data_IF_318549097660
#
_entry.id   IF_318549097660
#
_cell.length_a   1.000
_cell.length_b   1.000
_cell.length_c   1.000
_cell.angle_alpha   90.00
_cell.angle_beta   90.00
_cell.angle_gamma   90.00
#
_symmetry.space_group_name_H-M   'P 1'
#
loop_
_entity.id
_entity.type
_entity.pdbx_description
1 polymer ?
#
# COMPACT_ATOMS: atom_id res chain seq x y z
N UNK A 1 0.96 -9.03 -9.43
CA UNK A 1 -0.85 -8.56 -9.30
C UNK A 1 -1.01 -7.89 -8.23
N UNK A 2 -0.23 -7.90 -7.01
CA UNK A 2 -1.31 -7.09 -5.55
C UNK A 2 0.08 -5.74 -5.14
N UNK A 3 0.52 -5.80 -6.30
CA UNK A 3 1.39 -4.36 -5.87
C UNK A 3 0.30 -2.86 -6.33
N UNK A 4 -0.72 -3.10 -7.39
CA UNK A 4 -1.30 -2.28 -7.86
C UNK A 4 -2.15 -1.56 -6.64
N UNK A 5 -2.56 -2.71 -5.43
CA UNK A 5 -3.49 -2.09 -4.49
C UNK A 5 -2.39 -2.29 -3.42
N UNK A 6 -1.14 -1.71 -3.38
CA UNK A 6 -0.96 -1.05 -2.43
C UNK A 6 -0.05 -2.48 -0.87
N UNK A 7 -0.09 -3.24 -1.82
CA UNK A 7 1.36 -4.26 -1.19
C UNK A 7 3.29 -3.79 -1.40
N UNK A 8 3.22 -3.62 0.12
CA UNK A 8 4.47 -3.59 0.50
C UNK A 8 5.76 -4.64 -0.18
N UNK A 9 7.40 -4.30 -0.25
CA UNK A 9 7.92 -5.37 -0.31
C UNK A 9 7.97 -7.05 0.42
N UNK A 10 7.35 -6.06 1.37
CA UNK A 10 7.25 -7.22 2.61
C UNK A 10 6.10 -8.60 2.76
N UNK A 11 5.16 -7.90 1.91
CA UNK A 11 3.96 -8.84 1.33
C UNK A 11 4.51 -9.27 -0.04
N UNK A 12 4.95 -8.82 -0.76
CA UNK A 12 5.73 -9.34 -2.23
C UNK A 12 6.29 -10.50 -1.93
N UNK A 13 7.68 -10.15 -1.14
CA UNK A 13 8.51 -11.22 -0.48
C UNK A 13 7.74 -12.42 -0.31
N UNK A 14 6.72 -12.65 0.86
CA UNK A 14 5.98 -13.26 1.65
C UNK A 14 4.98 -14.49 0.26
N UNK A 15 4.64 -13.44 -0.94
CA UNK A 15 4.13 -14.27 -1.72
C UNK A 15 5.06 -14.97 -2.76
N UNK A 16 6.19 -14.09 -2.74
CA UNK A 16 7.34 -15.36 -3.53
C UNK A 16 7.92 -16.48 -2.91
N UNK A 17 8.22 -16.08 -1.56
CA UNK A 17 8.64 -16.86 -0.79
C UNK A 17 7.48 -18.65 -0.77
N UNK A 18 6.07 -18.78 -0.63
CA UNK A 18 4.96 -19.14 -0.26
C UNK A 18 5.10 -20.49 -1.84
N UNK A 19 5.55 -19.51 -3.10
CA UNK A 19 5.72 -20.47 -4.80
C UNK A 19 6.79 -20.86 -4.44
N UNK A 20 7.81 -20.56 -4.14
CA UNK A 20 9.15 -21.38 -3.92
C UNK A 20 9.11 -22.41 -2.93
N UNK A 21 8.50 -22.34 -1.95
CA UNK A 21 8.28 -23.59 -0.94
C UNK A 21 7.12 -24.77 -1.87
N UNK A 22 6.42 -23.92 -2.33
CA UNK A 22 6.11 -24.82 -3.16
C UNK A 22 6.24 -26.00 -4.74
N UNK A 23 7.43 -25.44 -4.43
CA UNK A 23 8.27 -25.55 -5.58
C UNK A 23 9.06 -27.35 -5.22
N UNK A 24 9.25 -26.59 -3.44
CA UNK A 24 9.99 -27.86 -2.89
C UNK A 24 12.24 -28.04 -3.12
N UNK A 25 12.30 -27.23 -4.47
CA UNK A 25 14.00 -27.07 -4.72
C UNK A 25 14.64 -26.54 -3.96
N UNK A 26 14.64 -26.20 -2.60
CA UNK A 26 15.15 -25.21 -1.69
C UNK A 26 14.95 -25.90 -0.20
N UNK A 27 15.78 -26.94 0.40
CA UNK A 27 15.71 -27.37 1.59
C UNK A 27 16.05 -26.68 2.59
N UNK A 28 17.03 -25.59 2.82
CA UNK A 28 17.64 -24.37 2.98
C UNK A 28 16.47 -23.38 3.51
N UNK A 29 16.02 -23.07 4.69
CA UNK A 29 15.15 -22.05 4.83
C UNK A 29 15.70 -20.55 4.77
N UNK A 30 17.21 -20.54 5.04
CA UNK A 30 17.97 -19.04 5.24
C UNK A 30 18.21 -18.99 3.58
N UNK A 31 18.52 -19.79 3.21
CA UNK A 31 18.69 -19.91 1.17
C UNK A 31 17.62 -19.81 0.65
N UNK A 32 16.37 -20.11 0.97
CA UNK A 32 14.76 -19.89 0.49
C UNK A 32 14.83 -18.00 1.00
N UNK A 33 14.98 -17.69 2.26
CA UNK A 33 14.67 -16.20 2.36
C UNK A 33 15.27 -15.13 1.82
N UNK A 34 16.52 -15.59 1.46
CA UNK A 34 17.65 -14.57 0.54
C UNK A 34 17.32 -14.65 -0.66
N UNK A 35 17.06 -15.82 -1.00
CA UNK A 35 16.07 -15.92 -3.21
C UNK A 35 15.19 -15.47 -3.09
N UNK A 36 14.00 -15.05 -2.15
CA UNK A 36 12.40 -14.41 -2.35
C UNK A 36 13.18 -13.07 -2.45
N UNK A 37 13.98 -12.59 -1.05
CA UNK A 37 14.21 -11.35 -1.45
C UNK A 37 14.81 -10.70 -2.27
N UNK A 38 16.26 -11.82 -2.84
CA UNK A 38 16.14 -10.98 -4.71
C UNK A 38 15.38 -11.17 -5.73
N UNK A 39 14.18 -12.03 -5.17
CA UNK A 39 13.37 -12.40 -6.76
C UNK A 39 12.35 -10.97 -6.51
N UNK A 40 11.85 -10.47 -5.24
CA UNK A 40 11.41 -9.56 -4.95
C UNK A 40 11.85 -8.20 -5.17
N UNK A 41 12.91 -8.16 -4.93
CA UNK A 41 13.93 -6.45 -5.47
C UNK A 41 13.43 -6.46 -6.63
N UNK A 42 13.99 -7.48 -7.38
CA UNK A 42 14.35 -7.94 -9.04
C UNK A 42 12.72 -7.27 -9.41
N UNK A 43 11.52 -8.42 -9.15
CA UNK A 43 10.15 -7.93 -9.73
C UNK A 43 9.52 -6.95 -9.92
N UNK A 44 10.10 -6.41 -8.38
CA UNK A 44 9.21 -4.67 -7.96
C UNK A 44 9.87 -3.40 -8.85
N UNK A 45 11.92 -4.14 -9.27
CA UNK A 45 12.29 -2.66 -9.72
C UNK A 45 11.71 -2.60 -11.21
N UNK A 46 11.69 -3.92 -11.65
CA UNK A 46 10.96 -4.39 -13.07
C UNK A 46 9.76 -3.53 -13.18
N UNK A 47 8.88 -3.87 -12.11
CA UNK A 47 7.43 -3.37 -12.33
C UNK A 47 7.58 -2.41 -12.21
N UNK A 48 8.09 -1.57 -11.55
CA UNK A 48 8.84 0.06 -11.40
C UNK A 48 9.36 0.35 -12.77
N UNK A 49 10.24 0.00 -13.69
CA UNK A 49 10.53 0.20 -14.83
C UNK A 49 9.60 0.35 -15.73
N UNK A 50 8.59 -0.84 -15.89
CA UNK A 50 7.67 -1.08 -17.04
C UNK A 50 6.34 0.09 -16.63
N UNK A 51 5.96 0.71 -15.41
CA UNK A 51 5.12 1.49 -15.17
C UNK A 51 4.98 2.63 -15.27
N UNK A 52 6.23 3.51 -15.32
CA UNK A 52 6.51 5.08 -14.91
C UNK A 52 5.12 5.60 -15.35
N UNK A 53 4.36 6.00 -16.34
CA UNK A 53 3.53 6.94 -16.20
C UNK A 53 2.14 6.70 -15.29
N UNK A 54 1.77 5.15 -15.19
CA UNK A 54 1.29 4.85 -13.96
C UNK A 54 1.43 5.28 -12.76
N UNK A 55 3.03 4.82 -12.33
CA UNK A 55 3.30 5.40 -10.92
C UNK A 55 3.19 7.07 -10.78
N UNK A 56 3.46 7.88 -12.20
CA UNK A 56 3.17 8.83 -12.38
C UNK A 56 2.05 9.57 -11.72
N UNK A 57 1.23 8.89 -11.78
CA UNK A 57 -1.06 9.26 -11.76
C UNK A 57 -1.29 8.55 -10.28
N UNK A 58 -0.42 7.29 -10.01
CA UNK A 58 -0.66 6.98 -8.42
C UNK A 58 0.09 8.18 -7.80
N UNK A 59 1.32 8.47 -7.67
CA UNK A 59 2.20 9.69 -6.78
C UNK A 59 1.36 11.12 -6.79
N UNK A 60 0.59 11.70 -8.07
CA UNK A 60 -0.29 12.28 -8.31
C UNK A 60 -1.49 12.30 -7.20
N UNK A 61 -1.99 11.26 -7.36
CA UNK A 61 -3.18 10.85 -6.14
C UNK A 61 -2.89 11.01 -5.08
N UNK A 62 -1.83 10.30 -4.86
CA UNK A 62 -1.60 10.49 -2.97
C UNK A 62 -1.27 11.59 -2.70
N UNK A 63 -0.42 12.38 -3.48
CA UNK A 63 -0.15 14.14 -3.25
C UNK A 63 -1.83 14.69 -2.83
N UNK A 64 -2.46 14.47 -3.75
CA UNK A 64 -4.13 14.95 -3.94
C UNK A 64 -4.44 14.77 -2.21
N UNK A 65 -4.31 13.56 -1.81
CA UNK A 65 -5.00 12.87 -0.67
C UNK A 65 -4.12 13.37 -0.11
N UNK A 66 -3.39 13.58 0.38
CA UNK A 66 -2.89 14.26 1.44
C UNK A 66 -2.56 15.84 1.87
N UNK A 67 -3.07 16.45 1.01
CA UNK A 67 -3.32 17.51 0.98
C UNK A 67 -4.81 17.92 1.67
N UNK A 68 -6.04 16.98 0.75
CA UNK A 68 -7.03 16.66 1.63
C UNK A 68 -7.04 16.27 2.85
N UNK A 69 -6.41 15.35 3.53
CA UNK A 69 -6.28 14.65 4.55
C UNK A 69 -5.78 16.19 5.85
N UNK A 70 -4.65 17.04 5.24
CA UNK A 70 -4.06 18.01 5.61
C UNK A 70 -5.41 18.83 6.10
N UNK A 71 -6.32 18.87 5.44
CA UNK A 71 -7.46 19.76 5.99
C UNK A 71 -8.66 19.33 6.72
N UNK A 72 -8.26 17.95 7.04
CA UNK A 72 -9.29 16.80 8.31
C UNK A 72 -10.30 16.70 7.45
N UNK A 73 -10.52 16.30 5.75
CA UNK A 73 -11.36 16.27 4.98
C UNK A 73 -11.36 14.95 4.67
N UNK A 74 -11.92 13.98 4.48
CA UNK A 74 -12.23 12.56 3.52
C UNK A 74 -11.87 12.86 2.43
N UNK A 75 -11.28 11.82 1.29
CA UNK A 75 -11.08 12.10 0.13
C UNK A 75 -12.61 11.07 -0.35
N UNK A 76 -12.86 12.22 -1.38
CA UNK A 76 -14.38 11.82 -1.84
C UNK A 76 -14.22 12.11 -3.51
N UNK A 77 -14.91 11.27 -3.83
CA UNK A 77 -14.85 11.67 -5.46
C UNK A 77 -16.51 11.12 -5.94
N UNK A 78 -17.07 11.71 -6.81
CA UNK A 78 -17.76 10.55 -7.72
C UNK A 78 -17.68 10.03 -8.88
N UNK A 79 -18.00 8.74 -8.83
CA UNK A 79 -17.69 7.62 -9.80
C UNK A 79 -18.23 7.81 -11.26
N UNK A 80 -18.07 7.49 -12.40
CA UNK A 80 -18.53 8.16 -13.87
C UNK A 80 -20.10 7.88 -14.01
N UNK A 81 -20.05 7.13 -12.70
CA UNK A 81 -21.78 5.96 -13.01
C UNK A 81 -22.50 7.13 -12.22
N UNK A 82 -22.23 8.12 -11.16
CA UNK A 82 -22.83 9.22 -10.67
C UNK A 82 -22.88 8.75 -9.20
N UNK A 83 -22.34 7.75 -8.37
CA UNK A 83 -22.34 6.87 -7.19
C UNK A 83 -21.10 7.73 -6.36
N UNK A 84 -21.57 8.54 -5.77
CA UNK A 84 -20.42 9.24 -4.39
C UNK A 84 -19.81 8.04 -3.92
N UNK A 85 -18.25 8.42 -3.61
CA UNK A 85 -17.21 7.48 -3.03
C UNK A 85 -16.87 8.32 -1.67
N UNK A 86 -16.77 8.08 -0.60
CA UNK A 86 -16.42 8.76 0.69
C UNK A 86 -14.67 7.15 1.06
N UNK A 87 -13.77 8.27 1.51
CA UNK A 87 -12.72 7.37 2.00
C UNK A 87 -13.42 6.86 3.15
N UNK A 88 -13.25 6.51 4.50
CA UNK A 88 -13.35 6.64 5.82
C UNK A 88 -12.36 6.22 6.70
N UNK A 89 -11.18 6.74 6.06
CA UNK A 89 -9.91 6.33 6.78
C UNK A 89 -9.79 7.74 8.30
N UNK A 90 -10.18 7.14 9.72
CA UNK A 90 -10.22 8.06 10.63
C UNK A 90 -9.29 7.41 11.22
N UNK A 91 -7.89 8.34 12.17
CA UNK A 91 -7.16 7.79 13.30
C UNK A 91 -7.97 8.28 14.32
N UNK A 92 -8.66 7.90 15.53
CA UNK A 92 -8.57 8.11 16.93
C UNK A 92 -7.25 8.43 17.68
N UNK A 93 -7.02 9.74 17.95
CA UNK A 93 -5.61 9.90 18.95
C UNK A 93 -6.64 9.90 19.93
N UNK A 94 -6.27 9.53 21.15
CA UNK A 94 -6.22 9.16 22.58
C UNK A 94 -5.62 10.78 22.85
N UNK A 95 -6.28 11.95 23.27
CA UNK A 95 -5.86 12.86 23.83
C UNK A 95 -5.41 12.68 25.52
N UNK A 96 -4.47 12.11 26.01
CA UNK A 96 -4.44 12.06 27.26
C UNK A 96 -5.10 12.87 28.37
N UNK A 97 -6.03 13.03 28.29
CA UNK A 97 -6.68 13.81 29.84
C UNK A 97 -8.31 14.46 29.25
N UNK A 98 -8.66 14.79 28.02
CA UNK A 98 -9.93 14.44 27.81
C UNK A 98 -10.97 13.32 27.15
N UNK A 99 -12.03 13.45 27.45
CA UNK A 99 -13.20 12.05 26.80
C UNK A 99 -13.84 12.68 25.78
N UNK A 100 -13.02 13.88 24.81
CA UNK A 100 -13.61 14.01 23.41
C UNK A 100 -12.57 13.64 22.20
N UNK A 101 -12.90 12.41 21.82
CA UNK A 101 -12.17 11.91 20.26
C UNK A 101 -12.23 12.80 19.48
N UNK A 102 -11.50 13.78 18.69
CA UNK A 102 -11.50 14.19 17.40
C UNK A 102 -10.72 13.44 16.62
N UNK A 103 -11.50 12.33 15.62
CA UNK A 103 -11.32 11.73 14.51
C UNK A 103 -10.43 12.69 13.51
N UNK A 104 -9.04 12.03 13.15
CA UNK A 104 -8.65 12.87 12.32
C UNK A 104 -8.16 12.30 10.63
N UNK A 105 -8.43 12.44 9.97
CA UNK A 105 -8.69 11.78 8.62
C UNK A 105 -7.10 11.67 8.37
N UNK A 106 -6.95 9.78 8.00
CA UNK A 106 -5.95 9.51 7.52
C UNK A 106 -5.48 8.76 6.29
N UNK A 107 -4.52 9.67 5.20
CA UNK A 107 -4.21 8.71 4.64
C UNK A 107 -3.58 7.42 4.05
N UNK A 108 -4.75 6.65 3.78
CA UNK A 108 -3.50 4.77 3.81
C UNK A 108 -2.86 5.12 2.69
N UNK A 109 -1.63 5.81 2.86
CA UNK A 109 -0.74 5.74 1.55
C UNK A 109 0.16 4.71 2.16
N UNK A 110 0.73 4.54 3.77
CA UNK A 110 1.77 3.79 3.80
C UNK A 110 0.94 2.43 4.62
N UNK A 111 0.84 1.46 4.06
CA UNK A 111 0.63 -0.24 4.61
C UNK A 111 1.68 -0.57 3.33
#
# INVERSE_FOLDING_TARGET
>A
MTSVYGVTYVGAREQIKKRLEERGLIADEKLLFRVSCYAAKVILTALEEMFQAARGIMNWLTQCAKVIASENQPVRWTSPLGLPVVQPYMKSERHLGSSFEIPLCDVQVDK
#
